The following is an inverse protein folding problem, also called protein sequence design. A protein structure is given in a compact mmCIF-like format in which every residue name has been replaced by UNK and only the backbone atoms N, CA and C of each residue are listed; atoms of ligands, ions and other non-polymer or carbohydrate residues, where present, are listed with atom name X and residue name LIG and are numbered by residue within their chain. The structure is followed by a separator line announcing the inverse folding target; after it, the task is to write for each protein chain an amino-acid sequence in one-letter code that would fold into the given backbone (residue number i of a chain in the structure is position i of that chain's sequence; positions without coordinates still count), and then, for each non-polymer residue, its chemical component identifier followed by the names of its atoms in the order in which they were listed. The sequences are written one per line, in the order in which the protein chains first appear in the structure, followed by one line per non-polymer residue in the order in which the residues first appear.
data_IF_261979960202
#
_entry.id   IF_261979960202
#
_cell.length_a   1.000
_cell.length_b   1.000
_cell.length_c   1.000
_cell.angle_alpha   90.00
_cell.angle_beta   90.00
_cell.angle_gamma   90.00
#
_symmetry.space_group_name_H-M   'P 1'
#
loop_
_entity.id
_entity.type
_entity.pdbx_description
1 polymer ?
#
# COMPACT_ATOMS: atom_id res chain seq x y z
N UNK A 1 2.23 13.44 -2.23
CA UNK A 1 2.36 12.30 -1.92
C UNK A 1 1.88 11.04 -2.97
N UNK A 2 2.48 10.10 -3.27
CA UNK A 2 2.02 9.09 -4.22
C UNK A 2 0.42 8.80 -3.89
N UNK A 3 -0.15 8.65 -4.85
CA UNK A 3 -1.43 8.06 -4.86
C UNK A 3 -1.88 6.83 -5.22
N UNK A 4 -2.60 5.90 -5.12
CA UNK A 4 -2.70 4.24 -5.82
C UNK A 4 -4.32 3.79 -5.22
N UNK A 5 -4.33 2.91 -5.87
CA UNK A 5 -5.48 1.53 -5.71
C UNK A 5 -4.89 0.75 -4.87
N UNK A 6 -5.57 0.17 -4.21
CA UNK A 6 -5.35 -1.04 -3.16
C UNK A 6 -5.45 -2.82 -4.61
N UNK A 7 -4.40 -3.06 -4.98
CA UNK A 7 -4.72 -4.01 -5.96
C UNK A 7 -5.46 -5.56 -5.08
N UNK A 8 -5.09 -5.74 -4.18
CA UNK A 8 -5.37 -6.71 -3.43
C UNK A 8 -4.75 -6.33 -2.22
N UNK A 9 -5.23 -6.77 -0.94
CA UNK A 9 -4.52 -7.30 0.57
C UNK A 9 -5.41 -8.36 1.06
N UNK A 10 -4.18 -9.08 1.61
CA UNK A 10 -4.59 -10.30 2.57
C UNK A 10 -4.20 -9.52 4.23
N UNK A 11 -5.88 -9.63 4.17
CA UNK A 11 -5.68 -9.44 6.06
C UNK A 11 -5.05 -10.69 7.06
N UNK A 12 -5.49 -11.54 6.57
CA UNK A 12 -4.86 -12.91 7.15
C UNK A 12 -3.50 -12.59 7.29
N UNK A 13 -2.69 -12.52 6.32
CA UNK A 13 -1.19 -12.09 6.13
C UNK A 13 -0.78 -11.30 6.09
N UNK A 14 -1.25 -9.89 6.60
CA UNK A 14 -0.92 -8.88 6.81
C UNK A 14 -0.24 -8.13 5.76
N UNK A 15 -0.36 -8.91 3.80
CA UNK A 15 0.36 -7.83 3.49
C UNK A 15 -0.50 -7.86 1.59
N UNK A 16 -0.23 -6.80 0.89
CA UNK A 16 -0.84 -6.67 -0.30
C UNK A 16 -0.03 -5.84 -1.44
N UNK A 17 -0.49 -5.15 -2.24
CA UNK A 17 -0.10 -4.75 -3.26
C UNK A 17 -1.17 -3.04 -3.51
N UNK A 18 -0.22 -1.98 -3.64
CA UNK A 18 -1.09 -1.02 -4.15
C UNK A 18 -0.54 -0.64 -5.70
N UNK A 19 -1.42 -0.48 -6.37
CA UNK A 19 -1.38 0.00 -7.81
C UNK A 19 -1.22 1.14 -7.53
N UNK A 20 0.14 1.86 -8.39
CA UNK A 20 0.18 2.91 -8.38
C UNK A 20 -0.15 3.80 -9.64
N UNK A 21 -0.89 4.95 -9.82
CA UNK A 21 -1.08 5.88 -11.12
C UNK A 21 -0.16 5.50 -12.11
N UNK A 22 1.37 5.87 -11.87
CA UNK A 22 2.45 5.67 -12.49
C UNK A 22 3.08 4.74 -12.17
N UNK A 23 4.03 3.71 -12.81
CA UNK A 23 4.65 2.63 -12.43
C UNK A 23 4.80 1.25 -12.25
N UNK A 24 5.05 0.47 -11.67
CA UNK A 24 4.80 -0.86 -11.18
C UNK A 24 3.94 -0.66 -10.31
N UNK A 25 3.61 -2.25 -9.15
CA UNK A 25 3.41 -2.06 -8.22
C UNK A 25 3.59 -1.94 -7.44
N UNK A 26 3.32 -1.60 -5.90
CA UNK A 26 4.33 -1.29 -4.82
C UNK A 26 3.94 -2.29 -3.30
N UNK A 27 4.63 -3.05 -3.05
CA UNK A 27 4.22 -3.91 -2.09
C UNK A 27 3.83 -2.39 -0.56
N UNK A 28 2.88 -3.40 0.09
CA UNK A 28 2.53 -2.98 1.30
C UNK A 28 2.35 -3.84 2.30
N UNK A 29 2.88 -3.24 3.60
CA UNK A 29 2.60 -4.53 4.73
C UNK A 29 2.05 -3.32 5.97
N UNK A 30 0.79 -4.58 6.21
CA UNK A 30 -0.22 -3.94 7.70
C UNK A 30 0.47 -2.99 8.52
N UNK A 31 1.80 -2.91 9.22
CA UNK A 31 1.98 -2.20 10.07
C UNK A 31 2.43 -0.65 9.36
N UNK A 32 2.21 -0.35 7.98
CA UNK A 32 2.83 0.85 7.22
C UNK A 32 1.45 1.61 6.96
N UNK A 33 0.16 0.61 7.80
CA UNK A 33 -0.90 1.16 7.49
C UNK A 33 -1.88 1.88 8.80
N UNK A 34 -2.04 3.85 8.16
CA UNK A 34 -2.40 4.44 8.82
C UNK A 34 -3.87 4.61 9.32
N UNK A 35 -5.24 4.60 10.47
CA UNK A 35 -6.50 5.24 10.20
C UNK A 35 -6.96 4.03 9.85
N UNK A 36 -6.70 2.72 9.45
CA UNK A 36 -7.68 1.43 9.46
C UNK A 36 -7.22 0.13 8.47
N UNK A 37 -7.57 -0.62 7.91
CA UNK A 37 -7.67 -1.81 7.08
C UNK A 37 -7.70 -1.52 5.69
N UNK A 38 -6.78 -1.86 4.51
CA UNK A 38 -6.84 -1.97 3.37
C UNK A 38 -7.98 -2.76 2.96
N UNK A 39 -9.28 -2.43 1.45
CA UNK A 39 -9.86 -3.17 1.04
C UNK A 39 -9.26 -3.38 -0.80
N UNK A 40 -9.33 -4.01 -1.17
CA UNK A 40 -9.11 -4.05 -2.80
C UNK A 40 -10.31 -2.87 -3.31
N UNK A 41 -9.52 -2.43 -4.63
CA UNK A 41 -10.11 -1.41 -5.22
C UNK A 41 -10.14 0.11 -4.51
N UNK A 42 -9.88 -0.15 -3.31
CA UNK A 42 -9.62 1.21 -2.24
C UNK A 42 -8.81 2.33 -3.14
N UNK A 43 -8.57 3.69 -3.00
CA UNK A 43 -8.22 4.48 -3.55
C UNK A 43 -6.98 4.87 -1.90
N UNK A 44 -5.84 5.36 -2.46
CA UNK A 44 -4.51 5.30 -0.88
C UNK A 44 -3.83 6.49 -1.31
N UNK A 45 -3.40 6.94 -0.25
CA UNK A 45 -2.30 7.75 -0.22
C UNK A 45 -1.35 7.40 0.49
N UNK A 46 0.07 7.56 -0.19
CA UNK A 46 1.16 6.78 0.77
C UNK A 46 2.24 7.30 0.65
N UNK A 47 3.70 6.91 0.92
CA UNK A 47 4.89 7.14 0.61
C UNK A 47 5.70 6.10 -0.26
N UNK A 48 6.80 6.30 -0.52
CA UNK A 48 7.58 5.20 -1.28
C UNK A 48 8.86 5.33 -0.53
N UNK A 49 9.45 4.12 0.16
CA UNK A 49 10.15 3.92 1.24
C UNK A 49 10.79 2.94 0.43
N UNK A 50 12.15 2.84 1.63
CA UNK A 50 12.54 1.24 0.55
C UNK A 50 13.09 0.24 1.86
N UNK A 51 12.11 -1.23 1.85
CA UNK A 51 12.26 -2.03 2.65
C UNK A 51 13.32 -3.34 1.88
N UNK A 52 13.78 -4.32 3.44
CA UNK A 52 14.38 -5.18 2.88
C UNK A 52 14.19 -6.26 1.32
N UNK A 53 13.19 -6.13 0.83
CA UNK A 53 12.91 -6.45 -0.23
C UNK A 53 12.78 -5.34 -1.49
N UNK A 54 13.42 -4.21 -1.55
CA UNK A 54 13.14 -3.17 -2.60
C UNK A 54 11.70 -2.24 -2.05
N UNK A 55 11.37 -1.24 -3.24
CA UNK A 55 10.55 -0.54 -2.93
C UNK A 55 9.14 -1.00 -1.94
N UNK A 56 9.14 -0.08 -0.78
CA UNK A 56 7.15 -0.10 -0.55
C UNK A 56 6.50 0.88 0.16
N UNK A 57 5.69 1.19 0.25
CA UNK A 57 4.45 1.76 0.58
C UNK A 57 4.52 2.30 2.07
N UNK A 58 5.38 3.19 2.51
CA UNK A 58 4.97 3.90 4.08
C UNK A 58 3.92 4.76 4.16
N UNK A 59 3.44 4.88 5.32
CA UNK A 59 2.55 5.89 6.22
C UNK A 59 1.16 5.89 5.29
N UNK A 60 0.72 4.42 5.18
CA UNK A 60 -0.32 4.24 3.65
C UNK A 60 -1.41 4.46 4.86
N UNK A 61 -2.23 6.11 3.96
CA UNK A 61 -3.46 6.18 4.67
C UNK A 61 -4.78 6.12 3.77
N UNK A 62 -5.86 5.27 4.12
CA UNK A 62 -6.94 4.72 3.13
C UNK A 62 -7.86 6.32 3.26
N UNK A 63 -8.26 6.14 1.73
CA UNK A 63 -9.35 7.33 1.49
C UNK A 63 -10.71 6.50 1.22
#
# INVERSE_FOLDING_TARGET
MPQGKVKWFDDQKGYGFIQQESGDDIFVHHSEVEGGVLKEGQDVSFEVGEGRKGPCAVKVNPR
#
